data_IF_021606998196
#
_entry.id   IF_021606998196
#
_cell.length_a   1.000
_cell.length_b   1.000
_cell.length_c   1.000
_cell.angle_alpha   90.00
_cell.angle_beta   90.00
_cell.angle_gamma   90.00
#
_symmetry.space_group_name_H-M   'P 1'
#
loop_
_entity.id
_entity.type
_entity.pdbx_description
1 polymer ?
#
# COMPACT_ATOMS: atom_id res chain seq x y z
N UNK A 1 -7.20 -8.58 -24.48
CA UNK A 1 -5.68 -8.68 -24.39
C UNK A 1 -4.83 -9.08 -23.34
N UNK A 2 -3.54 -9.24 -24.12
CA UNK A 2 -2.90 -10.18 -23.12
C UNK A 2 -1.74 -8.60 -22.65
N UNK A 3 -1.16 -9.06 -21.81
CA UNK A 3 -1.18 -8.15 -20.72
C UNK A 3 0.24 -8.73 -20.16
N UNK A 4 1.25 -8.22 -19.97
CA UNK A 4 2.53 -8.34 -18.99
C UNK A 4 2.81 -7.17 -18.00
N UNK A 5 2.28 -7.61 -16.67
CA UNK A 5 2.94 -6.62 -15.92
C UNK A 5 4.28 -7.04 -14.82
N UNK A 6 4.90 -6.02 -15.15
CA UNK A 6 6.65 -5.98 -14.56
C UNK A 6 6.82 -5.42 -13.25
N UNK A 7 7.31 -5.92 -12.06
CA UNK A 7 7.65 -5.66 -11.05
C UNK A 7 9.42 -6.00 -10.74
N UNK A 8 9.48 -4.86 -10.38
CA UNK A 8 11.31 -4.64 -9.75
C UNK A 8 11.44 -5.21 -8.87
N UNK A 9 10.72 -6.17 -7.61
CA UNK A 9 10.45 -6.11 -6.69
C UNK A 9 10.76 -8.21 -6.89
N UNK A 10 11.58 -8.72 -5.71
CA UNK A 10 11.85 -9.82 -5.73
C UNK A 10 10.56 -10.44 -5.67
N UNK A 11 9.93 -11.38 -5.98
CA UNK A 11 8.04 -12.32 -6.60
C UNK A 11 8.04 -13.27 -5.32
N UNK A 12 9.42 -13.60 -4.34
CA UNK A 12 9.30 -14.52 -3.35
C UNK A 12 9.50 -13.67 -2.05
N UNK A 13 9.30 -12.21 -2.04
CA UNK A 13 8.73 -11.70 -0.88
C UNK A 13 7.75 -11.04 -1.39
N UNK A 14 6.67 -10.38 0.22
CA UNK A 14 5.51 -10.11 0.07
C UNK A 14 6.25 -8.37 0.11
N UNK A 15 5.22 -7.78 -0.64
CA UNK A 15 5.47 -6.21 -0.15
C UNK A 15 4.39 -5.38 -1.23
N UNK A 16 4.01 -4.42 -0.87
CA UNK A 16 3.10 -3.53 -1.24
C UNK A 16 2.83 -3.57 -2.60
N UNK A 17 3.89 -3.39 -3.52
CA UNK A 17 3.41 -3.20 -4.81
C UNK A 17 3.58 -4.60 -5.45
N UNK A 18 4.40 -5.74 -4.94
CA UNK A 18 4.09 -7.03 -5.43
C UNK A 18 2.68 -7.76 -5.06
N UNK A 19 1.96 -6.88 -4.36
CA UNK A 19 0.74 -7.38 -3.81
C UNK A 19 -0.34 -7.09 -4.37
N UNK A 20 0.22 -5.44 -4.84
CA UNK A 20 -0.66 -4.80 -5.90
C UNK A 20 -0.92 -5.27 -7.28
N UNK A 21 0.58 -5.57 -7.84
CA UNK A 21 0.54 -5.78 -9.04
C UNK A 21 -0.18 -7.38 -9.27
N UNK A 22 -0.04 -8.27 -8.35
CA UNK A 22 -0.96 -9.85 -8.33
C UNK A 22 -2.46 -9.79 -8.06
N UNK A 23 -2.79 -8.82 -7.55
CA UNK A 23 -4.15 -8.42 -7.30
C UNK A 23 -4.52 -7.74 -8.50
N UNK A 24 -3.97 -6.84 -9.35
CA UNK A 24 -4.25 -6.26 -10.67
C UNK A 24 -4.27 -7.45 -11.91
N UNK A 25 -3.01 -8.14 -11.54
CA UNK A 25 -3.12 -9.62 -12.89
C UNK A 25 -4.50 -10.95 -12.47
N UNK A 26 -5.21 -10.66 -11.53
CA UNK A 26 -6.08 -11.50 -10.95
C UNK A 26 -7.57 -10.50 -11.33
N UNK A 27 -7.63 -9.40 -11.46
CA UNK A 27 -8.41 -8.52 -11.71
C UNK A 27 -8.83 -8.19 -12.87
N UNK A 28 -7.96 -8.37 -13.97
CA UNK A 28 -7.60 -8.46 -15.70
C UNK A 28 -8.37 -9.51 -16.14
N UNK A 29 -7.34 -10.64 -15.32
CA UNK A 29 -8.18 -12.58 -15.89
C UNK A 29 -10.00 -12.12 -16.09
N UNK A 30 -10.31 -11.48 -14.25
CA UNK A 30 -11.61 -11.66 -14.17
C UNK A 30 -12.65 -10.92 -14.63
N UNK A 31 -11.74 -9.85 -15.75
CA UNK A 31 -12.44 -9.07 -17.14
C UNK A 31 -12.08 -9.54 -18.31
N UNK A 32 -11.72 -10.84 -18.35
CA UNK A 32 -11.56 -11.81 -19.42
C UNK A 32 -10.19 -11.34 -20.48
N UNK A 33 -9.26 -10.74 -19.77
CA UNK A 33 -8.02 -10.63 -20.21
C UNK A 33 -7.37 -11.58 -19.65
N UNK A 34 -6.00 -11.81 -20.55
CA UNK A 34 -4.81 -12.95 -20.36
C UNK A 34 -4.40 -11.75 -19.37
N UNK A 35 -3.55 -12.19 -18.28
CA UNK A 35 -2.31 -11.54 -17.25
C UNK A 35 -1.52 -12.17 -16.77
N UNK A 36 -0.16 -12.00 -17.20
CA UNK A 36 1.11 -12.33 -16.43
C UNK A 36 1.77 -11.95 -15.88
N UNK A 37 2.49 -11.83 -14.41
CA UNK A 37 3.36 -10.91 -14.10
C UNK A 37 5.04 -11.74 -14.41
N UNK A 38 5.59 -10.82 -14.17
CA UNK A 38 7.20 -10.94 -14.59
C UNK A 38 7.78 -9.82 -13.24
N UNK A 39 8.76 -10.86 -12.67
CA UNK A 39 9.66 -10.02 -11.72
C UNK A 39 11.03 -10.95 -11.50
N UNK A 40 11.51 -10.57 -10.43
CA UNK A 40 12.78 -11.22 -10.14
C UNK A 40 12.53 -12.24 -8.95
N UNK A 41 13.05 -13.44 -8.65
CA UNK A 41 12.90 -14.08 -7.80
C UNK A 41 14.12 -14.78 -7.34
N UNK A 42 14.20 -14.76 -5.83
CA UNK A 42 15.56 -15.51 -5.13
C UNK A 42 15.07 -16.88 -4.67
N UNK A 43 13.62 -17.08 -4.27
CA UNK A 43 12.99 -18.36 -4.05
C UNK A 43 12.04 -18.59 -4.95
N UNK A 44 10.70 -19.45 -4.90
CA UNK A 44 10.28 -19.97 -5.38
C UNK A 44 9.18 -18.81 -5.65
N UNK A 45 9.01 -18.82 -6.88
CA UNK A 45 7.88 -17.93 -7.24
C UNK A 45 6.32 -18.32 -6.85
N UNK A 46 5.49 -17.37 -7.07
CA UNK A 46 4.05 -17.74 -6.62
C UNK A 46 3.46 -18.46 -8.10
N UNK A 47 2.35 -19.51 -7.75
CA UNK A 47 2.75 -20.01 -9.08
C UNK A 47 1.98 -19.41 -10.95
N UNK A 48 1.72 -18.02 -10.52
CA UNK A 48 1.44 -17.44 -11.44
C UNK A 48 2.02 -16.35 -11.88
N UNK A 49 3.15 -16.53 -11.57
CA UNK A 49 4.04 -15.58 -12.11
C UNK A 49 5.52 -16.11 -12.21
N UNK A 50 5.70 -15.64 -13.74
CA UNK A 50 7.27 -15.90 -14.17
C UNK A 50 8.50 -14.93 -13.44
N UNK A 51 9.52 -15.71 -13.45
CA UNK A 51 10.53 -14.76 -12.54
C UNK A 51 11.98 -14.89 -13.77
N UNK A 52 12.99 -13.95 -13.35
CA UNK A 52 14.09 -13.97 -13.77
C UNK A 52 14.88 -13.69 -12.41
N UNK A 53 16.31 -14.68 -12.57
CA UNK A 53 17.34 -14.73 -12.23
C UNK A 53 17.60 -13.41 -11.65
N UNK A 54 18.47 -12.76 -10.63
CA UNK A 54 19.52 -11.52 -10.72
C UNK A 54 19.15 -10.90 -9.56
N UNK A 55 19.15 -11.10 -8.19
CA UNK A 55 18.51 -10.05 -7.10
C UNK A 55 19.52 -9.63 -6.66
N UNK A 56 19.29 -8.74 -6.01
CA UNK A 56 20.27 -7.41 -5.47
C UNK A 56 19.75 -7.21 -3.85
N UNK A 57 19.57 -7.45 -2.76
CA UNK A 57 19.67 -6.53 -1.85
C UNK A 57 19.85 -5.03 -1.74
N UNK A 58 19.14 -3.90 -1.71
CA UNK A 58 19.23 -2.75 -1.78
C UNK A 58 18.66 -1.83 -0.36
N UNK A 59 18.98 -1.40 0.16
CA UNK A 59 19.02 -0.19 0.88
C UNK A 59 18.05 0.96 0.61
N UNK A 60 17.31 1.87 0.32
CA UNK A 60 16.97 3.21 0.22
C UNK A 60 15.50 3.60 1.52
N UNK A 61 15.32 4.82 1.56
CA UNK A 61 14.90 5.71 2.22
C UNK A 61 14.07 4.76 3.81
N UNK A 62 15.49 4.02 4.86
CA UNK A 62 14.82 3.72 6.02
C UNK A 62 14.03 2.19 5.58
N UNK A 63 13.96 1.74 4.16
CA UNK A 63 13.63 0.37 3.59
C UNK A 63 14.53 -0.37 3.29
N UNK A 64 14.47 -2.12 3.63
CA UNK A 64 15.22 -2.92 2.77
C UNK A 64 14.71 -3.15 1.32
N UNK A 65 14.43 -3.47 0.62
CA UNK A 65 14.32 -3.90 -0.69
C UNK A 65 14.85 -5.03 -1.64
N UNK A 66 14.35 -5.93 -2.12
CA UNK A 66 15.12 -7.08 -2.97
C UNK A 66 15.09 -6.93 -4.38
N UNK A 67 16.10 -6.23 -4.69
CA UNK A 67 15.14 -6.00 -6.26
C UNK A 67 16.67 -6.89 -7.82
N UNK A 68 15.75 -6.71 -8.88
CA UNK A 68 16.59 -7.53 -9.97
C UNK A 68 17.49 -6.56 -10.91
N UNK A 69 18.37 -6.17 -10.27
CA UNK A 69 19.35 -5.50 -10.25
C UNK A 69 20.43 -6.38 -11.21
N UNK A 70 20.13 -7.40 -11.44
CA UNK A 70 21.14 -8.38 -12.07
C UNK A 70 20.33 -8.96 -13.50
N UNK A 71 19.35 -8.85 -13.55
CA UNK A 71 18.93 -9.65 -14.42
C UNK A 71 18.84 -8.96 -15.93
N UNK A 72 19.77 -10.07 -16.36
CA UNK A 72 19.73 -9.71 -17.76
C UNK A 72 19.11 -9.08 -18.72
N UNK A 73 19.03 -8.05 -19.51
CA UNK A 73 18.44 -7.09 -20.61
C UNK A 73 17.65 -7.89 -21.42
N UNK A 74 18.89 -9.02 -22.00
CA UNK A 74 18.20 -9.64 -23.22
C UNK A 74 17.36 -10.85 -22.94
N UNK A 75 17.18 -11.33 -21.61
CA UNK A 75 16.31 -12.74 -21.03
C UNK A 75 15.01 -11.24 -20.76
N UNK A 76 14.85 -10.10 -20.63
CA UNK A 76 13.57 -9.21 -20.34
C UNK A 76 12.75 -9.30 -21.83
N UNK A 77 13.48 -8.71 -22.85
CA UNK A 77 13.35 -8.59 -24.11
C UNK A 77 12.87 -9.70 -24.84
N UNK A 78 13.34 -10.66 -24.80
CA UNK A 78 13.05 -12.05 -25.41
C UNK A 78 12.18 -12.77 -24.83
N UNK A 79 11.70 -12.62 -23.19
CA UNK A 79 10.36 -12.92 -22.73
C UNK A 79 9.39 -12.23 -23.15
N UNK A 80 9.55 -10.94 -22.90
CA UNK A 80 8.43 -10.24 -23.48
C UNK A 80 7.55 -10.42 -25.57
N UNK A 81 9.04 -10.54 -26.06
CA UNK A 81 9.00 -10.76 -27.21
C UNK A 81 7.81 -12.24 -27.76
N UNK A 82 8.57 -13.47 -27.20
CA UNK A 82 8.20 -14.72 -26.93
C UNK A 82 6.59 -14.72 -26.34
N UNK A 83 6.22 -13.78 -25.53
CA UNK A 83 4.93 -13.81 -25.21
C UNK A 83 4.00 -13.17 -25.81
N UNK A 84 4.47 -12.48 -26.74
CA UNK A 84 3.52 -12.01 -27.98
C UNK A 84 2.46 -10.65 -26.82
N UNK A 85 2.65 -9.89 -26.07
CA UNK A 85 1.78 -9.38 -25.42
C UNK A 85 1.37 -8.29 -25.66
N UNK A 86 0.29 -7.58 -25.98
CA UNK A 86 0.00 -6.48 -26.16
C UNK A 86 -0.15 -5.48 -25.53
N UNK A 87 0.22 -5.26 -24.11
CA UNK A 87 1.06 -4.08 -23.27
C UNK A 87 1.90 -5.03 -22.54
N UNK A 88 2.41 -3.76 -22.28
CA UNK A 88 3.58 -4.29 -21.43
C UNK A 88 3.38 -3.30 -20.42
N UNK A 89 2.93 -3.10 -18.95
CA UNK A 89 2.96 -2.60 -17.71
C UNK A 89 4.00 -2.32 -16.77
N UNK A 90 4.83 -1.75 -16.68
CA UNK A 90 5.74 -1.88 -15.82
C UNK A 90 5.60 -0.44 -14.91
N UNK A 91 5.89 -1.80 -13.47
CA UNK A 91 5.85 -0.88 -12.16
C UNK A 91 6.98 -0.63 -11.61
N UNK A 92 7.17 1.18 -11.16
CA UNK A 92 8.21 1.47 -10.78
C UNK A 92 9.51 1.46 -11.16
N UNK A 93 9.05 2.12 -12.77
CA UNK A 93 9.74 2.05 -14.48
C UNK A 93 11.43 2.63 -13.35
N UNK A 94 11.32 3.78 -12.21
CA UNK A 94 12.53 4.08 -12.33
C UNK A 94 14.10 3.32 -11.55
N UNK A 95 13.17 1.89 -11.17
CA UNK A 95 13.81 1.12 -10.25
C UNK A 95 15.02 0.32 -11.05
N UNK A 96 16.37 0.35 -11.26
CA UNK A 96 17.06 -0.47 -12.20
C UNK A 96 17.02 -1.91 -11.99
N UNK A 97 17.04 -2.50 -13.09
CA UNK A 97 17.45 -3.74 -13.23
C UNK A 97 16.04 -4.26 -14.56
N UNK A 98 15.02 -5.02 -13.59
CA UNK A 98 13.99 -5.25 -14.73
C UNK A 98 13.40 -4.59 -15.41
N UNK A 99 12.89 -3.66 -14.56
CA UNK A 99 12.00 -2.09 -14.99
C UNK A 99 12.43 -1.74 -16.17
N UNK A 100 13.75 -1.31 -16.31
CA UNK A 100 14.58 -0.42 -17.40
C UNK A 100 14.41 -0.76 -18.74
N UNK A 101 14.89 -2.32 -19.02
CA UNK A 101 15.19 -3.13 -20.38
C UNK A 101 13.08 -3.23 -20.42
N UNK A 102 12.24 -3.49 -19.94
CA UNK A 102 10.84 -3.82 -20.06
C UNK A 102 10.29 -2.01 -20.67
N UNK A 103 10.53 -1.23 -19.60
CA UNK A 103 10.10 -0.15 -20.06
C UNK A 103 10.47 0.39 -21.57
N UNK A 104 11.46 0.06 -21.70
CA UNK A 104 12.74 0.74 -22.98
C UNK A 104 12.27 -0.10 -24.42
N UNK A 105 11.12 -1.51 -23.98
CA UNK A 105 11.06 -1.95 -25.29
C UNK A 105 9.63 -0.85 -26.34
N UNK A 106 10.06 -1.30 -27.34
CA UNK A 106 9.39 -0.39 -28.64
C UNK A 106 8.60 -1.69 -29.44
N UNK A 107 8.62 -2.86 -29.30
CA UNK A 107 8.11 -3.52 -30.37
C UNK A 107 6.62 -3.62 -29.20
N UNK A 108 6.30 -3.35 -28.39
CA UNK A 108 4.79 -3.30 -27.83
C UNK A 108 4.34 -2.08 -26.98
N UNK A 109 2.97 -1.66 -26.69
CA UNK A 109 2.66 -0.63 -25.92
C UNK A 109 3.13 -0.84 -24.67
N UNK A 110 3.09 0.48 -24.16
CA UNK A 110 4.31 0.48 -22.26
C UNK A 110 2.84 1.66 -21.87
N UNK A 111 2.60 1.07 -20.51
CA UNK A 111 2.07 1.88 -19.57
C UNK A 111 2.83 2.00 -18.08
N UNK A 112 3.19 2.62 -17.59
CA UNK A 112 3.86 2.94 -16.04
C UNK A 112 3.22 3.12 -15.29
N UNK A 113 3.40 2.07 -14.05
CA UNK A 113 2.52 2.58 -12.64
C UNK A 113 3.73 3.16 -11.47
N UNK A 114 3.81 4.25 -10.98
CA UNK A 114 4.96 5.07 -10.02
C UNK A 114 3.95 5.27 -8.65
N UNK A 115 4.48 4.01 -7.60
CA UNK A 115 3.98 3.72 -6.39
C UNK A 115 4.84 4.49 -5.18
N UNK A 116 6.03 4.88 -5.83
CA UNK A 116 7.13 5.61 -4.35
C UNK A 116 6.65 7.04 -4.52
N UNK A 117 6.89 7.38 -2.82
CA UNK A 117 7.35 8.78 -2.62
C UNK A 117 7.83 8.64 -1.83
N UNK A 118 9.42 10.05 -1.94
CA UNK A 118 10.09 10.18 -1.21
C UNK A 118 10.06 11.96 -1.27
N UNK A 119 10.30 12.54 0.38
CA UNK A 119 9.70 13.60 0.21
C UNK A 119 11.31 15.04 -0.06
N UNK A 120 12.22 13.85 0.17
CA UNK A 120 13.67 14.16 -0.08
C UNK A 120 14.00 13.58 -1.31
N UNK A 121 14.52 14.39 -2.10
CA UNK A 121 15.50 13.83 -3.70
C UNK A 121 16.87 13.21 -3.13
N UNK A 122 17.43 12.52 -3.20
CA UNK A 122 19.18 12.07 -2.76
C UNK A 122 19.50 12.51 -4.00
N UNK A 123 20.76 13.30 -3.90
CA UNK A 123 21.72 13.95 -4.74
C UNK A 123 22.15 12.58 -5.86
N UNK A 124 22.31 11.60 -5.71
CA UNK A 124 22.23 10.39 -6.78
C UNK A 124 21.32 10.22 -7.86
N UNK A 125 19.37 10.48 -7.19
CA UNK A 125 18.87 10.59 -7.94
C UNK A 125 18.68 12.14 -8.78
N UNK A 126 18.98 12.66 -7.89
CA UNK A 126 18.76 14.09 -9.06
C UNK A 126 20.01 13.82 -10.30
N UNK A 127 21.26 13.24 -9.85
CA UNK A 127 22.30 12.91 -10.50
C UNK A 127 22.04 12.26 -11.71
N UNK A 128 21.31 11.32 -11.70
CA UNK A 128 20.80 10.11 -12.57
C UNK A 128 19.36 10.14 -13.58
N UNK A 129 18.87 11.46 -12.76
CA UNK A 129 17.52 11.65 -13.02
C UNK A 129 17.26 11.64 -14.73
N UNK A 130 18.50 12.32 -15.77
CA UNK A 130 18.18 12.02 -17.09
C UNK A 130 18.12 10.66 -17.20
N UNK A 131 19.11 10.16 -17.02
CA UNK A 131 18.91 8.41 -17.25
C UNK A 131 18.21 7.69 -17.17
N UNK A 132 17.75 7.72 -15.87
CA UNK A 132 16.38 7.69 -15.56
C UNK A 132 15.01 7.61 -15.97
N UNK A 133 15.05 8.65 -16.77
CA UNK A 133 14.37 9.42 -17.67
C UNK A 133 14.34 8.92 -18.97
N UNK A 134 15.25 8.10 -19.80
CA UNK A 134 15.34 8.09 -20.91
C UNK A 134 14.53 6.86 -21.41
N UNK A 135 14.56 5.64 -20.55
CA UNK A 135 13.50 4.60 -21.33
C UNK A 135 12.24 4.95 -20.94
N UNK A 136 11.50 6.51 -20.26
CA UNK A 136 10.63 6.72 -20.58
C UNK A 136 10.01 7.54 -21.32
N UNK A 137 10.84 7.91 -22.06
CA UNK A 137 10.56 9.32 -22.67
C UNK A 137 9.41 9.31 -24.19
N UNK A 138 9.42 8.02 -24.36
CA UNK A 138 8.53 7.45 -25.68
C UNK A 138 7.13 6.62 -25.13
N UNK A 139 6.92 6.93 -23.62
CA UNK A 139 5.96 6.56 -23.18
C UNK A 139 4.72 7.51 -22.89
N UNK A 140 3.86 7.54 -23.81
CA UNK A 140 2.26 8.54 -23.80
C UNK A 140 1.95 8.84 -22.17
N UNK A 141 1.55 6.96 -21.69
CA UNK A 141 0.77 7.19 -20.56
C UNK A 141 1.07 6.13 -19.78
N UNK A 142 0.82 6.91 -18.30
CA UNK A 142 1.10 6.29 -16.82
C UNK A 142 -0.01 6.60 -15.88
N UNK A 143 0.19 5.80 -14.85
CA UNK A 143 -0.57 5.74 -13.55
C UNK A 143 0.51 6.83 -12.47
N UNK A 144 -0.37 6.72 -11.32
CA UNK A 144 0.15 7.30 -10.20
C UNK A 144 -0.80 6.77 -9.21
N UNK A 145 -0.53 5.96 -8.44
CA UNK A 145 -1.20 5.42 -7.16
C UNK A 145 -2.20 6.38 -5.93
N UNK A 146 -1.32 7.66 -6.21
CA UNK A 146 -1.10 9.01 -5.20
C UNK A 146 -1.28 9.93 -6.26
N UNK A 147 -1.80 11.34 -5.58
CA UNK A 147 -0.86 12.72 -5.78
C UNK A 147 0.44 12.96 -5.33
N UNK A 148 0.66 12.56 -4.45
CA UNK A 148 1.94 12.47 -4.04
C UNK A 148 3.16 11.76 -4.76
N UNK A 149 2.70 10.02 -5.52
CA UNK A 149 3.29 9.17 -6.36
C UNK A 149 3.38 10.47 -7.37
N UNK A 150 2.49 11.14 -8.37
CA UNK A 150 2.16 11.75 -9.43
C UNK A 150 3.51 12.97 -9.15
N UNK A 151 3.30 13.45 -7.64
CA UNK A 151 4.77 14.52 -7.78
C UNK A 151 5.86 14.33 -7.85
N UNK A 152 6.15 13.08 -7.69
CA UNK A 152 7.53 12.31 -7.51
C UNK A 152 7.86 11.98 -8.61
N UNK A 153 6.60 11.20 -9.54
CA UNK A 153 6.66 10.82 -10.90
C UNK A 153 6.65 12.01 -12.07
N UNK A 154 6.36 13.02 -11.85
CA UNK A 154 6.30 14.20 -12.50
C UNK A 154 8.24 14.67 -12.91
N UNK A 155 8.76 14.32 -11.57
CA UNK A 155 10.35 14.51 -12.06
C UNK A 155 10.98 13.82 -13.04
N UNK A 156 10.40 12.96 -13.54
CA UNK A 156 11.32 12.02 -14.25
C UNK A 156 10.73 11.45 -15.94
N UNK A 157 9.43 11.45 -16.01
CA UNK A 157 8.17 11.12 -16.55
C UNK A 157 7.35 12.43 -17.21
N UNK A 158 7.68 12.59 -18.52
CA UNK A 158 6.78 13.28 -19.34
C UNK A 158 5.67 13.33 -19.77
N UNK A 159 5.19 12.21 -20.21
CA UNK A 159 3.94 11.21 -20.50
C UNK A 159 2.77 11.90 -19.43
N UNK A 160 1.53 11.63 -19.84
CA UNK A 160 0.50 11.94 -19.23
C UNK A 160 0.02 11.30 -18.13
N UNK A 161 -0.29 11.64 -16.80
CA UNK A 161 -0.31 10.34 -15.62
C UNK A 161 -1.81 10.71 -15.62
N UNK A 162 -2.47 9.73 -14.82
CA UNK A 162 -3.83 9.22 -14.90
C UNK A 162 -3.78 9.14 -13.03
N UNK A 163 -4.61 9.28 -11.81
CA UNK A 163 -4.65 9.20 -10.62
C UNK A 163 -5.63 7.68 -10.96
N UNK A 164 -4.56 6.74 -10.46
CA UNK A 164 -5.58 4.96 -10.19
C UNK A 164 -5.12 4.88 -9.00
N UNK A 165 -5.55 5.18 -7.54
CA UNK A 165 -5.33 4.19 -6.50
C UNK A 165 -5.13 3.23 -6.32
N UNK A 166 -4.43 2.50 -4.74
CA UNK A 166 -3.70 0.69 -5.14
C UNK A 166 -5.70 0.46 -4.98
N UNK A 167 -5.57 -0.27 -5.73
CA UNK A 167 -7.06 -1.36 -5.36
C UNK A 167 -7.07 -2.16 -4.15
N UNK A 168 -8.02 -2.95 -3.69
CA UNK A 168 -7.94 -4.09 -2.60
C UNK A 168 -8.77 -5.01 -3.16
N UNK A 169 -8.52 -6.36 -2.90
CA UNK A 169 -8.94 -7.69 -3.22
C UNK A 169 -9.89 -7.73 -2.29
N UNK A 170 -11.45 -7.31 -2.05
CA UNK A 170 -12.46 -7.57 -1.37
C UNK A 170 -12.72 -9.23 -1.31
N UNK A 171 -12.06 -9.93 -1.79
CA UNK A 171 -12.28 -11.43 -2.06
C UNK A 171 -11.57 -12.14 -0.70
N UNK A 172 -10.47 -10.79 -0.38
CA UNK A 172 -9.35 -11.67 0.59
C UNK A 172 -9.81 -11.19 1.94
N UNK A 173 -10.14 -9.50 1.75
CA UNK A 173 -10.04 -9.07 3.05
C UNK A 173 -11.85 -8.32 2.94
N UNK A 174 -12.74 -8.63 2.16
CA UNK A 174 -13.95 -8.24 2.63
C UNK A 174 -14.52 -9.23 4.07
N UNK A 175 -15.83 -8.26 4.41
CA UNK A 175 -16.44 -8.38 5.59
C UNK A 175 -17.42 -9.68 5.14
N UNK A 176 -16.91 -10.91 5.41
CA UNK A 176 -17.87 -12.03 5.36
C UNK A 176 -18.47 -12.22 6.74
N UNK A 177 -17.98 -12.03 7.97
CA UNK A 177 -18.52 -12.45 9.42
C UNK A 177 -18.19 -10.40 9.69
N UNK A 178 -19.57 -10.50 10.85
CA UNK A 178 -18.98 -9.13 11.68
C UNK A 178 -18.22 -9.15 12.32
N UNK A 179 -17.32 -7.72 12.54
CA UNK A 179 -16.00 -7.91 12.99
C UNK A 179 -16.38 -7.26 14.59
N UNK A 180 -15.51 -7.63 15.27
CA UNK A 180 -15.60 -7.50 16.82
C UNK A 180 -15.75 -6.61 16.62
N UNK A 181 -15.35 -4.47 16.56
CA UNK A 181 -15.84 -3.60 16.53
C UNK A 181 -17.75 -3.24 16.39
N UNK A 182 -17.76 -3.81 15.70
CA UNK A 182 -19.70 -4.14 15.34
C UNK A 182 -20.13 -4.61 16.40
N UNK A 183 -19.77 -5.61 17.16
CA UNK A 183 -20.10 -6.26 18.28
C UNK A 183 -19.51 -5.57 19.47
N UNK A 184 -18.77 -4.73 19.80
CA UNK A 184 -18.98 -3.87 20.94
C UNK A 184 -19.65 -2.31 20.68
N UNK A 185 -20.71 -2.68 19.55
CA UNK A 185 -21.87 -1.41 19.66
C UNK A 185 -22.84 -1.84 20.81
N UNK A 186 -22.88 -3.38 21.13
CA UNK A 186 -23.67 -3.46 22.26
C UNK A 186 -22.96 -3.83 23.77
N UNK A 187 -21.92 -3.54 23.92
CA UNK A 187 -21.40 -3.77 24.99
C UNK A 187 -21.71 -2.81 25.90
N UNK A 188 -22.32 -3.43 27.62
CA UNK A 188 -22.59 -2.54 28.67
C UNK A 188 -21.22 -1.84 29.19
N UNK A 189 -21.39 -0.76 29.88
CA UNK A 189 -20.07 -0.16 30.16
C UNK A 189 -19.37 -0.80 30.92
N UNK A 190 -20.25 -1.79 31.97
CA UNK A 190 -20.23 -2.42 33.10
C UNK A 190 -19.59 -3.74 32.82
N UNK A 191 -18.98 -4.11 31.42
CA UNK A 191 -18.30 -5.04 30.89
C UNK A 191 -16.84 -4.99 30.32
N UNK A 192 -16.40 -4.16 31.29
CA UNK A 192 -15.17 -3.06 31.00
C UNK A 192 -13.33 -4.19 30.78
N UNK A 193 -14.03 -5.17 31.58
CA UNK A 193 -12.62 -5.81 31.89
C UNK A 193 -12.09 -6.57 30.81
N UNK A 194 -12.60 -6.77 29.76
CA UNK A 194 -11.20 -6.61 28.51
C UNK A 194 -10.31 -5.79 27.68
N UNK A 195 -9.34 -5.89 27.53
CA UNK A 195 -8.25 -4.65 26.58
C UNK A 195 -9.05 -4.13 25.81
N UNK A 196 -8.82 -3.12 25.23
CA UNK A 196 -8.37 -2.18 24.02
C UNK A 196 -7.84 -3.27 22.82
N UNK A 197 -8.30 -4.08 21.80
CA UNK A 197 -7.13 -4.27 21.11
C UNK A 197 -7.20 -3.49 19.55
N UNK A 198 -5.87 -3.26 20.30
CA UNK A 198 -4.89 -2.36 18.99
C UNK A 198 -4.25 -3.09 17.90
N UNK A 199 -4.43 -3.06 16.81
CA UNK A 199 -3.59 -3.87 15.67
C UNK A 199 -2.72 -2.70 15.09
N UNK A 200 -1.54 -3.05 14.80
CA UNK A 200 -0.37 -2.62 14.10
C UNK A 200 -0.56 -3.53 12.86
N UNK A 201 -0.05 -3.15 11.42
CA UNK A 201 0.60 -3.88 10.53
C UNK A 201 1.65 -3.24 9.87
N UNK A 202 2.58 -3.86 9.82
CA UNK A 202 3.89 -3.33 8.81
C UNK A 202 5.19 -4.00 9.48
N UNK A 203 6.22 -3.66 8.44
CA UNK A 203 7.63 -3.89 9.52
C UNK A 203 8.35 -2.84 10.52
N UNK A 204 7.94 -3.87 11.50
CA UNK A 204 8.40 -2.73 12.84
C UNK A 204 9.28 -2.16 13.36
N UNK A 205 10.86 -3.27 12.83
CA UNK A 205 12.04 -2.04 12.88
C UNK A 205 12.42 -0.99 11.78
N UNK A 206 11.70 -0.35 10.90
CA UNK A 206 11.49 1.03 9.98
C UNK A 206 11.08 1.58 10.78
N UNK A 207 11.87 2.38 11.31
CA UNK A 207 11.35 4.08 12.40
C UNK A 207 10.46 4.92 11.56
N UNK A 208 10.50 4.79 10.26
CA UNK A 208 9.17 6.03 9.80
C UNK A 208 7.53 4.78 9.49
N UNK A 209 7.63 3.95 10.43
CA UNK A 209 6.40 2.80 10.85
C UNK A 209 5.79 3.54 11.58
N UNK A 210 6.38 4.00 12.38
CA UNK A 210 6.16 4.98 13.96
C UNK A 210 5.90 3.71 15.01
N UNK A 211 6.01 2.60 14.63
CA UNK A 211 5.66 1.24 16.06
C UNK A 211 5.72 2.03 17.57
N UNK A 212 7.24 2.45 17.77
CA UNK A 212 7.64 3.57 18.86
C UNK A 212 6.54 4.73 19.43
N UNK A 213 5.90 5.40 18.84
CA UNK A 213 4.75 6.09 18.83
C UNK A 213 3.58 5.50 19.44
N UNK A 214 3.08 4.41 18.63
CA UNK A 214 1.76 3.48 19.23
C UNK A 214 2.03 3.39 20.67
N UNK A 215 3.70 2.58 20.57
CA UNK A 215 3.71 1.67 22.23
C UNK A 215 3.80 3.23 23.23
N UNK A 216 4.22 3.59 22.89
CA UNK A 216 4.39 5.27 24.15
C UNK A 216 2.90 5.58 23.99
N UNK A 217 2.01 5.70 23.16
CA UNK A 217 0.49 6.13 23.22
C UNK A 217 -0.39 4.90 24.34
N UNK A 218 0.23 3.62 23.78
CA UNK A 218 -0.21 2.53 24.95
C UNK A 218 0.03 2.73 26.12
N UNK A 219 1.29 2.79 26.37
CA UNK A 219 2.00 3.20 28.02
C UNK A 219 0.77 4.44 28.59
N UNK A 220 0.25 5.33 28.10
CA UNK A 220 -0.28 6.19 28.43
C UNK A 220 -1.58 6.18 28.56
N UNK A 221 -2.04 5.47 27.92
CA UNK A 221 -3.50 4.91 27.87
C UNK A 221 -3.60 3.86 29.00
N UNK A 222 -2.72 3.10 29.33
CA UNK A 222 -2.51 2.51 30.70
C UNK A 222 -2.45 2.89 31.79
N UNK A 223 -1.43 4.01 32.04
CA UNK A 223 -1.72 4.69 33.17
C UNK A 223 -3.06 5.96 33.23
N UNK A 224 -3.56 6.08 32.32
CA UNK A 224 -4.91 6.54 32.90
C UNK A 224 -5.89 5.61 33.07
N UNK A 225 -5.27 4.09 33.38
CA UNK A 225 -6.19 3.06 34.11
C UNK A 225 -6.64 1.89 33.31
N UNK A 226 -6.64 2.30 31.65
CA UNK A 226 -7.51 1.62 30.94
C UNK A 226 -6.72 0.21 30.42
N UNK A 227 -6.96 -0.54 30.90
CA UNK A 227 -6.44 -1.88 30.35
C UNK A 227 -6.42 -1.96 28.09
N UNK A 228 -4.76 -2.08 27.98
CA UNK A 228 -4.63 -2.09 26.17
C UNK A 228 -3.87 -3.20 26.06
N UNK A 229 -4.38 -3.69 24.71
CA UNK A 229 -3.44 -5.06 24.31
C UNK A 229 -3.27 -4.50 22.58
N UNK A 230 -1.72 -3.98 22.38
CA UNK A 230 -0.87 -3.73 21.18
C UNK A 230 -0.73 -5.25 20.34
N UNK A 231 -1.45 -5.43 19.26
CA UNK A 231 -1.15 -6.98 18.51
C UNK A 231 -0.37 -6.05 17.56
N UNK A 232 1.11 -7.20 16.79
CA UNK A 232 1.78 -5.83 16.49
C UNK A 232 2.13 -7.16 14.90
N UNK A 233 1.47 -7.23 13.82
CA UNK A 233 1.55 -8.22 12.61
C UNK A 233 2.63 -7.41 11.92
N UNK A 234 3.84 -8.32 11.45
CA UNK A 234 4.64 -7.97 10.75
C UNK A 234 6.22 -8.81 10.96
N UNK A 235 7.01 -8.00 10.24
CA UNK A 235 8.53 -8.39 10.74
C UNK A 235 10.03 -7.41 10.84
N UNK A 236 10.47 -7.35 11.83
CA UNK A 236 11.36 -6.57 12.59
C UNK A 236 11.91 -7.20 13.89
N UNK A 237 13.26 -6.39 14.45
CA UNK A 237 13.90 -7.13 15.69
C UNK A 237 13.11 -6.52 16.88
N UNK A 238 12.21 -7.44 17.34
CA UNK A 238 11.63 -7.37 18.31
C UNK A 238 12.49 -7.16 19.58
N UNK A 239 13.45 -7.49 19.68
CA UNK A 239 14.37 -7.14 21.08
C UNK A 239 14.85 -5.65 21.02
N UNK A 240 14.84 -4.69 19.96
CA UNK A 240 14.61 -3.41 19.63
C UNK A 240 13.27 -2.50 20.88
N UNK A 241 12.59 -3.72 20.65
CA UNK A 241 11.72 -2.78 21.72
C UNK A 241 11.23 -3.29 23.27
N UNK A 242 11.78 -4.62 23.44
CA UNK A 242 11.65 -5.15 24.84
C UNK A 242 10.93 -4.27 25.44
N UNK A 243 12.01 -3.38 26.15
CA UNK A 243 11.74 -2.38 27.46
C UNK A 243 9.91 -1.77 27.28
N UNK A 244 10.15 -1.06 26.13
CA UNK A 244 8.42 -0.32 25.93
C UNK A 244 7.44 -1.50 25.40
N UNK A 245 7.69 -2.75 24.91
CA UNK A 245 6.34 -3.86 25.10
C UNK A 245 6.17 -4.36 25.94
N UNK A 246 6.45 -4.63 26.71
CA UNK A 246 5.82 -5.25 28.01
C UNK A 246 4.80 -4.12 28.76
N UNK A 247 5.49 -2.72 29.27
CA UNK A 247 4.45 -1.66 29.38
C UNK A 247 3.51 -1.43 28.68
N UNK A 248 3.42 -1.35 27.44
CA UNK A 248 2.63 -1.18 26.88
C UNK A 248 1.32 -2.13 26.24
N UNK A 249 1.72 -3.56 26.94
CA UNK A 249 0.57 -4.56 26.62
C UNK A 249 1.05 -5.43 25.19
N UNK A 250 2.52 -4.82 24.94
CA UNK A 250 2.61 -5.67 23.35
C UNK A 250 2.52 -7.10 22.82
N UNK A 251 1.97 -7.76 22.30
CA UNK A 251 1.79 -9.04 21.47
C UNK A 251 2.34 -8.91 19.86
N UNK A 252 3.95 -9.63 20.02
CA UNK A 252 3.80 -9.62 18.80
C UNK A 252 3.70 -10.81 17.90
N UNK A 253 3.21 -10.92 16.64
CA UNK A 253 2.49 -11.89 16.03
C UNK A 253 3.33 -12.56 15.37
N UNK A 254 4.42 -11.35 14.76
CA UNK A 254 5.00 -12.07 13.45
C UNK A 254 4.52 -11.91 11.83
N UNK A 255 4.59 -13.02 10.86
CA UNK A 255 4.28 -12.61 9.37
C UNK A 255 3.04 -13.39 9.48
N UNK A 256 2.16 -12.91 8.93
CA UNK A 256 0.73 -14.18 9.15
C UNK A 256 0.39 -13.93 7.41
N UNK A 257 -0.24 -15.41 7.36
CA UNK A 257 -0.74 -15.27 6.10
C UNK A 257 -2.32 -14.19 5.85
N UNK A 258 -2.82 -14.38 4.71
CA UNK A 258 -3.43 -13.23 4.58
C UNK A 258 -4.70 -13.33 5.17
N UNK A 259 -5.44 -14.77 5.52
CA UNK A 259 -6.51 -15.38 6.16
C UNK A 259 -5.95 -14.92 7.90
N UNK A 260 -5.17 -15.40 8.11
CA UNK A 260 -4.50 -14.79 9.46
C UNK A 260 -4.84 -13.68 10.12
N UNK A 261 -4.00 -12.45 8.98
CA UNK A 261 -4.48 -11.55 8.69
C UNK A 261 -5.53 -10.83 9.01
N UNK A 262 -6.59 -11.01 7.92
CA UNK A 262 -8.16 -11.01 7.55
C UNK A 262 -8.46 -10.93 9.30
N UNK A 263 -8.44 -12.43 9.99
CA UNK A 263 -9.46 -11.99 11.17
C UNK A 263 -8.74 -11.09 12.23
N UNK A 264 -6.96 -11.01 12.20
CA UNK A 264 -6.74 -9.77 12.81
C UNK A 264 -7.71 -8.58 13.07
N UNK A 265 -8.10 -8.19 11.78
CA UNK A 265 -8.61 -7.23 11.23
C UNK A 265 -9.65 -7.02 12.03
N UNK A 266 -10.35 -8.86 11.74
CA UNK A 266 -11.54 -8.64 12.32
C UNK A 266 -12.11 -8.44 13.82
N UNK A 267 -10.98 -9.20 14.30
CA UNK A 267 -10.33 -9.24 15.98
C UNK A 267 -10.22 -7.84 16.60
N UNK A 268 -9.92 -6.97 15.75
CA UNK A 268 -9.20 -5.78 16.51
C UNK A 268 -10.05 -5.06 16.78
N UNK A 269 -10.43 -3.69 17.73
CA UNK A 269 -11.43 -2.59 18.20
C UNK A 269 -10.79 -1.41 17.47
N UNK A 270 -9.78 -1.55 16.90
CA UNK A 270 -8.64 -0.02 16.06
C UNK A 270 -7.67 -0.71 15.83
N UNK A 271 -7.72 -0.39 14.43
CA UNK A 271 -6.44 -0.88 13.31
C UNK A 271 -5.92 0.98 13.72
N UNK A 272 -4.32 0.57 14.07
CA UNK A 272 -3.30 1.82 14.38
C UNK A 272 -2.40 1.93 13.31
N UNK A 273 -2.22 3.24 12.28
CA UNK A 273 -1.25 3.02 11.39
C UNK A 273 -0.53 4.47 11.59
N UNK A 274 0.74 4.28 12.54
CA UNK A 274 1.14 5.49 13.49
C UNK A 274 2.66 6.04 12.29
N UNK A 275 2.65 5.81 10.91
CA UNK A 275 3.55 5.80 10.08
C UNK A 275 4.07 7.19 10.20
N UNK A 276 5.10 8.34 10.72
CA UNK A 276 5.83 8.94 10.44
C UNK A 276 5.84 10.35 9.41
N UNK A 277 5.89 9.65 8.54
CA UNK A 277 6.64 10.35 6.82
C UNK A 277 6.28 9.35 6.01
N UNK A 278 6.95 9.76 4.59
CA UNK A 278 6.88 8.82 3.80
C UNK A 278 6.63 7.59 3.05
N UNK A 279 5.03 7.84 3.45
CA UNK A 279 3.79 6.53 2.65
C UNK A 279 3.64 7.23 1.47
N UNK A 280 2.79 6.37 0.61
CA UNK A 280 2.67 7.00 -0.80
C UNK A 280 1.11 6.87 -1.14
N UNK A 281 0.80 5.71 0.08
CA UNK A 281 -0.46 5.62 -0.03
C UNK A 281 -1.36 4.46 1.53
N UNK A 282 -0.89 3.67 1.45
CA UNK A 282 -1.53 2.91 2.95
C UNK A 282 -2.71 2.24 2.59
N UNK A 283 -1.83 1.14 2.10
CA UNK A 283 -2.98 -0.11 1.77
C UNK A 283 -3.59 -0.88 2.52
N UNK A 284 -2.48 -0.60 3.65
CA UNK A 284 -3.01 -1.61 5.52
C UNK A 284 -4.24 -0.61 6.31
N UNK A 285 -4.89 0.74 5.65
CA UNK A 285 -5.87 1.24 5.85
C UNK A 285 -7.06 0.55 5.15
N UNK A 286 -6.97 0.75 4.34
CA UNK A 286 -8.21 0.19 2.94
C UNK A 286 -8.14 -1.74 3.48
N UNK A 287 -7.68 -1.80 4.10
CA UNK A 287 -7.35 -3.49 4.15
C UNK A 287 -7.93 -3.56 5.88
N UNK A 288 -7.52 -2.92 6.84
CA UNK A 288 -8.51 -2.83 7.65
C UNK A 288 -10.11 -1.79 7.70
N UNK A 289 -9.99 -1.22 6.62
CA UNK A 289 -11.53 -1.11 6.14
C UNK A 289 -12.30 -1.20 5.48
N UNK A 290 -12.20 -2.40 4.80
CA UNK A 290 -12.52 -3.78 4.06
C UNK A 290 -13.09 -4.82 5.03
N UNK A 291 -12.03 -4.96 5.84
CA UNK A 291 -12.42 -5.99 7.49
C UNK A 291 -13.36 -5.28 8.36
N UNK A 292 -13.83 -4.24 8.25
CA UNK A 292 -14.59 -3.96 8.56
C UNK A 292 -14.41 -2.95 10.42
N UNK A 293 -12.98 -3.02 10.38
CA UNK A 293 -12.28 -2.36 11.02
C UNK A 293 -11.62 -1.05 11.41
N UNK A 294 -12.31 -0.07 12.38
CA UNK A 294 -12.30 1.26 12.08
C UNK A 294 -10.69 2.09 12.89
N UNK A 295 -10.39 3.11 11.75
CA UNK A 295 -8.78 3.16 11.17
C UNK A 295 -8.74 4.37 12.14
N UNK A 296 -7.42 4.79 13.27
CA UNK A 296 -6.88 5.77 13.80
C UNK A 296 -5.25 5.29 13.22
N UNK A 297 -5.44 6.55 12.34
CA UNK A 297 -3.74 6.62 11.53
C UNK A 297 -3.50 8.29 11.28
N UNK A 298 -1.52 8.18 10.97
CA UNK A 298 -1.16 9.51 11.49
C UNK A 298 -1.73 10.43 10.30
N UNK A 299 -1.56 11.96 10.57
CA UNK A 299 -2.30 13.29 9.58
C UNK A 299 -1.03 13.23 8.57
N UNK A 300 -0.71 12.11 8.22
CA UNK A 300 0.37 12.63 6.67
C UNK A 300 -0.36 12.41 5.35
N UNK A 301 0.01 12.66 4.11
CA UNK A 301 -0.64 13.19 2.61
C UNK A 301 -0.73 11.37 2.33
N UNK A 302 -0.04 10.88 2.70
CA UNK A 302 -0.84 9.28 1.94
C UNK A 302 -2.26 8.43 2.25
N UNK A 303 -2.36 8.90 3.94
CA UNK A 303 -2.93 8.27 4.88
C UNK A 303 -4.06 9.12 4.69
N UNK A 304 -4.73 10.62 4.54
CA UNK A 304 -5.43 11.26 4.12
C UNK A 304 -6.14 10.85 2.70
N UNK A 305 -5.13 10.43 1.71
CA UNK A 305 -5.52 10.15 0.13
C UNK A 305 -6.70 8.86 0.27
N UNK A 306 -5.42 7.88 1.26
CA UNK A 306 -6.35 6.18 1.03
C UNK A 306 -7.68 6.43 1.86
N UNK A 307 -7.46 6.98 3.24
CA UNK A 307 -8.92 7.39 4.29
C UNK A 307 -10.09 7.95 3.67
N UNK A 308 -9.58 9.39 2.92
CA UNK A 308 -10.37 9.88 2.75
C UNK A 308 -11.88 10.50 3.92
N UNK A 309 -11.30 10.27 4.76
CA UNK A 309 -12.25 11.07 5.77
C UNK A 309 -13.31 9.62 6.64
N UNK A 310 -12.49 8.12 6.65
CA UNK A 310 -13.16 7.42 6.87
C UNK A 310 -11.67 6.75 8.37
N UNK A 311 -10.81 7.78 8.66
CA UNK A 311 -10.62 7.94 9.66
C UNK A 311 -10.46 8.68 10.45
N UNK A 312 -9.60 8.18 11.83
CA UNK A 312 -9.09 9.26 12.84
C UNK A 312 -7.69 9.61 12.77
N UNK A 313 -7.30 11.06 12.08
CA UNK A 313 -6.20 11.45 12.01
C UNK A 313 -5.45 11.94 12.93
N UNK A 314 -4.07 11.69 13.47
CA UNK A 314 -3.73 12.43 14.69
C UNK A 314 -2.13 12.53 14.02
N UNK A 315 -1.96 13.64 14.73
CA UNK A 315 -0.55 14.72 14.43
C UNK A 315 0.61 13.36 14.22
N UNK A 316 1.56 13.69 13.39
CA UNK A 316 2.46 12.61 13.41
C UNK A 316 3.84 12.52 14.28
N UNK A 317 4.05 11.41 14.73
CA UNK A 317 5.20 11.15 15.89
C UNK A 317 4.61 12.12 17.18
N UNK A 318 3.17 12.17 17.29
CA UNK A 318 2.40 12.85 18.74
C UNK A 318 2.28 11.35 19.66
N UNK A 319 2.55 10.89 20.26
CA UNK A 319 1.99 9.55 21.51
C UNK A 319 0.84 10.32 21.97
N UNK A 320 0.77 11.59 22.70
CA UNK A 320 -0.61 12.24 23.04
C UNK A 320 -1.36 12.10 22.20
N UNK A 321 -1.53 12.50 21.38
CA UNK A 321 -2.53 12.98 20.10
C UNK A 321 -2.88 11.38 19.32
N UNK A 322 -2.56 10.50 19.52
CA UNK A 322 -2.27 9.40 18.97
C UNK A 322 -3.39 8.28 20.13
N UNK A 323 -2.87 8.80 21.46
CA UNK A 323 -3.50 7.80 22.69
C UNK A 323 -5.21 8.33 22.62
N UNK A 324 -5.19 10.35 22.52
CA UNK A 324 -6.35 10.46 22.28
C UNK A 324 -7.47 9.88 21.41
N UNK A 325 -6.78 9.97 19.99
CA UNK A 325 -7.42 9.47 18.83
C UNK A 325 -7.87 7.97 19.44
N UNK A 326 -7.27 6.84 19.22
CA UNK A 326 -7.63 5.94 20.17
C UNK A 326 -8.47 5.50 20.88
N UNK A 327 -8.02 6.36 22.37
CA UNK A 327 -9.47 6.29 23.44
C UNK A 327 -11.10 6.82 22.77
N UNK A 328 -10.54 7.91 21.88
CA UNK A 328 -11.66 8.66 20.78
C UNK A 328 -12.40 7.69 20.40
N UNK A 329 -11.49 6.86 19.52
CA UNK A 329 -12.52 5.89 18.74
C UNK A 329 -13.34 4.86 19.56
N UNK A 330 -12.59 4.65 20.32
CA UNK A 330 -13.25 3.44 21.05
C UNK A 330 -14.14 3.36 22.10
N UNK A 331 -14.45 4.88 22.66
CA UNK A 331 -15.21 5.58 23.72
C UNK A 331 -16.32 5.96 22.80
N UNK A 332 -16.21 6.93 21.46
CA UNK A 332 -17.23 7.16 21.12
C UNK A 332 -18.37 6.08 19.93
N UNK A 333 -18.65 5.76 20.50
CA UNK A 333 -19.96 4.79 19.70
C UNK A 333 -20.42 5.02 18.55
N UNK A 334 -21.01 6.76 18.41
CA UNK A 334 -21.46 6.94 17.19
C UNK A 334 -20.32 7.63 15.82
N UNK A 335 -19.48 7.65 16.35
CA UNK A 335 -17.77 8.14 15.63
C UNK A 335 -17.28 6.89 15.04
N UNK A 336 -17.27 5.87 15.98
CA UNK A 336 -16.78 4.30 15.71
C UNK A 336 -17.90 3.92 14.47
N UNK A 337 -19.00 3.68 14.49
CA UNK A 337 -20.01 3.53 13.43
C UNK A 337 -19.61 4.20 12.52
N UNK A 338 -19.90 5.47 12.68
CA UNK A 338 -19.53 6.42 10.97
C UNK A 338 -18.44 5.79 10.34
N UNK A 339 -17.18 5.79 11.38
CA UNK A 339 -16.12 5.15 10.59
C UNK A 339 -15.97 4.06 9.85
N UNK A 340 -16.83 2.95 10.31
CA UNK A 340 -16.73 1.87 10.05
C UNK A 340 -17.46 1.96 9.21
N UNK A 341 -18.84 2.81 8.84
CA UNK A 341 -19.47 2.42 7.77
C UNK A 341 -18.73 3.55 6.05
N UNK A 342 -18.01 4.25 6.21
CA UNK A 342 -17.12 4.93 5.54
C UNK A 342 -15.97 4.29 5.52
N UNK A 343 -15.63 3.40 6.20
CA UNK A 343 -14.41 2.79 5.47
C UNK A 343 -14.74 1.72 5.20
N UNK A 344 -16.25 1.09 4.81
CA UNK A 344 -16.98 -0.13 4.22
C UNK A 344 -16.32 0.55 2.76
N UNK A 345 -17.17 2.03 2.80
CA UNK A 345 -17.56 2.25 1.26
C UNK A 345 -16.16 2.99 0.40
N UNK A 346 -15.46 3.11 1.08
CA UNK A 346 -14.30 4.05 0.96
C UNK A 346 -13.51 2.46 0.28
N UNK A 347 -13.53 1.12 0.82
CA UNK A 347 -13.08 -0.30 0.64
C UNK A 347 -13.53 -0.67 -0.87
N UNK A 348 -14.90 -0.30 -0.87
CA UNK A 348 -15.57 -0.59 -2.15
C UNK A 348 -15.14 0.74 -3.25
N UNK A 349 -15.17 1.56 -3.62
CA UNK A 349 -14.52 2.39 -4.05
C UNK A 349 -13.17 2.25 -4.44
N UNK A 350 -12.60 1.76 -3.75
CA UNK A 350 -11.17 1.25 -3.99
C UNK A 350 -10.85 -0.57 -4.05
N UNK A 351 -11.97 -0.92 -4.65
CA UNK A 351 -12.07 -2.39 -4.81
C UNK A 351 -11.32 -2.48 -6.04
N UNK A 352 -10.18 -3.51 -6.45
CA UNK A 352 -10.31 -4.08 -7.67
C UNK A 352 -11.20 -4.19 -8.99
N UNK A 353 -12.84 -4.75 -8.48
CA UNK A 353 -13.78 -4.78 -9.10
C UNK A 353 -14.13 -3.28 -9.98
N UNK A 354 -14.13 -2.10 -8.97
CA UNK A 354 -14.17 -0.63 -9.68
C UNK A 354 -13.19 -0.11 -10.21
N UNK A 355 -12.06 -0.40 -10.20
CA UNK A 355 -10.59 0.31 -10.70
C UNK A 355 -10.24 -0.36 -11.80
N UNK A 356 -10.23 -1.64 -12.13
CA UNK A 356 -9.97 -2.54 -12.95
C UNK A 356 -9.84 -1.77 -14.50
N UNK A 357 -11.16 -1.33 -14.28
CA UNK A 357 -11.97 -1.01 -15.31
C UNK A 357 -10.77 0.70 -16.25
N UNK A 358 -10.48 1.65 -15.20
CA UNK A 358 -9.89 2.24 -15.41
C UNK A 358 -8.30 2.22 -16.11
N UNK A 359 -7.45 0.64 -14.87
CA UNK A 359 -6.19 0.65 -15.84
C UNK A 359 -6.33 -0.22 -16.88
N UNK A 360 -7.20 -0.57 -17.50
CA UNK A 360 -7.90 -1.33 -18.79
C UNK A 360 -8.35 0.25 -19.97
N UNK A 361 -8.79 0.73 -19.58
CA UNK A 361 -9.12 2.27 -20.58
C UNK A 361 -7.44 2.65 -20.87
N UNK A 362 -6.49 2.37 -19.77
CA UNK A 362 -5.24 3.46 -19.97
C UNK A 362 -4.55 2.27 -20.79
N UNK A 363 -4.93 0.91 -20.86
CA UNK A 363 -4.19 0.18 -21.63
C UNK A 363 -4.82 0.22 -23.33
N UNK A 364 -5.75 0.49 -23.45
CA UNK A 364 -6.91 0.35 -24.82
C UNK A 364 -6.23 2.23 -25.52
N UNK A 365 -6.13 3.30 -24.63
CA UNK A 365 -5.57 4.49 -24.89
C UNK A 365 -3.93 4.12 -25.54
N UNK A 366 -3.27 3.40 -24.53
CA UNK A 366 -1.86 3.27 -24.68
C UNK A 366 -1.46 1.86 -26.18
N UNK A 367 -2.47 1.52 -26.49
CA UNK A 367 -2.51 0.36 -27.76
C UNK A 367 -3.36 1.53 -29.05
N UNK A 368 -3.98 2.24 -28.91
CA UNK A 368 -4.45 2.87 -29.94
C UNK A 368 -3.43 4.83 -29.90
N UNK A 369 -2.30 4.35 -29.79
CA UNK A 369 -1.22 5.31 -29.74
C UNK A 369 -1.82 6.86 -29.08
N UNK A 370 -2.88 6.77 -28.49
CA UNK A 370 -3.69 8.05 -27.52
C UNK A 370 -3.01 8.15 -26.28
N UNK A 371 -2.75 9.42 -25.89
CA UNK A 371 -2.68 10.10 -24.54
C UNK A 371 -4.09 10.41 -23.99
N UNK A 372 -3.97 9.52 -23.18
CA UNK A 372 -5.19 9.46 -21.80
C UNK A 372 -5.09 10.60 -21.55
N UNK A 373 -6.14 11.78 -21.45
CA UNK A 373 -6.34 13.38 -20.92
C UNK A 373 -6.32 13.25 -19.29
N UNK A 374 -4.87 13.51 -18.41
CA UNK A 374 -4.80 13.52 -17.00
C UNK A 374 -6.31 13.58 -16.82
N UNK A 375 -6.93 12.72 -15.72
CA UNK A 375 -8.52 12.42 -15.39
C UNK A 375 -8.09 14.26 -14.47
N UNK A 376 -9.11 14.83 -14.93
CA UNK A 376 -9.76 15.99 -14.02
C UNK A 376 -9.59 15.67 -12.63
N UNK A 377 -8.99 15.90 -11.77
CA UNK A 377 -8.62 15.67 -10.28
C UNK A 377 -10.24 15.43 -10.26
N UNK A 378 -10.88 14.32 -9.77
CA UNK A 378 -12.39 14.55 -9.36
C UNK A 378 -12.09 15.40 -8.04
N UNK A 379 -12.87 16.35 -7.79
CA UNK A 379 -12.89 17.45 -6.67
C UNK A 379 -12.59 16.62 -5.32
N UNK A 380 -11.22 16.19 -4.94
CA UNK A 380 -11.09 15.37 -3.72
C UNK A 380 -11.62 16.59 -2.86
N UNK A 381 -13.24 16.30 -2.32
CA UNK A 381 -14.12 16.96 -1.59
C UNK A 381 -12.73 18.28 -0.57
N UNK A 382 -13.07 19.53 -0.57
CA UNK A 382 -11.91 20.70 -0.14
C UNK A 382 -12.02 20.28 1.03
N UNK A 383 -11.20 19.70 1.73
CA UNK A 383 -10.89 20.08 3.03
C UNK A 383 -10.51 21.04 3.64
N UNK A 384 -11.98 21.59 4.21
CA UNK A 384 -11.80 22.86 5.03
C UNK A 384 -11.00 22.92 5.93
N UNK A 385 -9.67 23.71 5.76
CA UNK A 385 -8.64 24.21 6.38
C UNK A 385 -9.70 25.14 7.64
N UNK A 386 -9.58 24.33 8.44
CA UNK A 386 -10.36 24.69 9.73
C UNK A 386 -8.94 24.94 10.42
N UNK A 387 -8.59 26.51 10.61
CA UNK A 387 -7.69 26.99 11.51
C UNK A 387 -7.73 26.86 12.70
#
# INVERSE_FOLDING_TARGET
>A
MRVCLVTPYDLSCDGGVNRHVRALAHALRLHGHEASVLGPASGPSPPDCDSLPGIVSFSANGSKARIGLLVRRRAVRRYLYDGAFDVVHVHEPCIPGIARPAAATDFVSRVVTFHTYSERESAAVRMLRRTLARPLRDIPNGIAVSRVAAAFARRVFRGSIRLIPNGIDLSTFGASARPRSALLLHRDPDESDQPLRVLFVGRFDEPRKGLRHLLAAACLIRESGRRIEVRIAGQGNRESFAGIAASAGAVFLGRLTDGALTNEYRSADVFCAPATHAESFGLVLVEAMACGCPVVASDIRGYREASNGAAILARPSDAKALAHALQRMADDHTLRQQAIGQGARRAQELSWTSLAGEVISVYESAMAGDVVPAAAAAPLLAVRETA
#
